data_IF_640493395642
#
_entry.id   IF_640493395642
#
_cell.length_a   1.000
_cell.length_b   1.000
_cell.length_c   1.000
_cell.angle_alpha   90.00
_cell.angle_beta   90.00
_cell.angle_gamma   90.00
#
_symmetry.space_group_name_H-M   'P 1'
#
loop_
_entity.id
_entity.type
_entity.pdbx_description
1 polymer ?
#
# COMPACT_ATOMS: atom_id res chain seq x y z
N UNK A 1 -34.37 38.03 -9.73
CA UNK A 1 -34.52 37.77 -8.57
C UNK A 1 -35.63 36.46 -8.73
N UNK A 2 -35.30 35.37 -7.65
CA UNK A 2 -35.44 34.03 -7.92
C UNK A 2 -37.06 33.96 -6.96
N UNK A 3 -37.73 33.22 -6.76
CA UNK A 3 -39.10 32.95 -6.09
C UNK A 3 -38.57 31.15 -5.86
N UNK A 4 -38.49 31.20 -4.26
CA UNK A 4 -38.34 30.51 -3.43
C UNK A 4 -39.73 29.72 -3.29
N UNK A 5 -39.67 28.57 -3.95
CA UNK A 5 -40.64 27.28 -2.91
C UNK A 5 -39.75 26.46 -2.10
N UNK A 6 -40.78 25.89 -0.79
CA UNK A 6 -39.91 25.33 0.30
C UNK A 6 -40.15 23.61 0.11
N UNK A 7 -39.44 23.17 1.03
CA UNK A 7 -39.81 21.58 1.16
C UNK A 7 -40.76 21.12 1.81
N UNK A 8 -40.74 19.43 1.38
CA UNK A 8 -40.89 18.57 3.01
C UNK A 8 -40.38 16.75 2.17
N UNK A 9 -40.24 15.72 3.08
CA UNK A 9 -39.65 14.85 2.99
C UNK A 9 -41.60 14.04 2.64
N UNK A 10 -40.67 12.63 2.34
CA UNK A 10 -41.28 11.38 2.74
C UNK A 10 -40.29 10.30 3.15
N UNK A 11 -40.85 9.46 4.30
CA UNK A 11 -40.71 8.75 5.26
C UNK A 11 -40.71 7.46 4.50
N UNK A 12 -39.21 6.82 4.26
CA UNK A 12 -39.63 5.51 3.99
C UNK A 12 -39.65 4.41 5.23
N UNK A 13 -40.53 3.86 5.58
CA UNK A 13 -40.66 2.72 6.31
C UNK A 13 -39.57 1.78 6.52
N UNK A 14 -38.95 0.80 6.88
CA UNK A 14 -38.42 -0.64 6.99
C UNK A 14 -39.27 -1.46 8.17
N UNK A 15 -39.84 -1.95 7.37
CA UNK A 15 -40.65 -3.45 8.45
C UNK A 15 -39.90 -4.42 9.13
N UNK A 16 -39.94 -4.46 9.97
CA UNK A 16 -39.62 -5.35 11.21
C UNK A 16 -40.28 -6.77 10.57
N UNK A 17 -39.64 -8.12 10.82
CA UNK A 17 -39.95 -9.02 10.80
C UNK A 17 -40.02 -9.82 12.29
N UNK A 18 -41.12 -10.80 12.63
CA UNK A 18 -41.58 -11.48 14.06
C UNK A 18 -41.87 -12.90 13.48
N UNK A 19 -41.52 -13.75 14.65
CA UNK A 19 -41.94 -14.61 14.33
C UNK A 19 -41.11 -16.02 13.98
N UNK A 20 -40.90 -17.16 14.62
CA UNK A 20 -41.70 -18.29 15.75
C UNK A 20 -40.73 -19.15 15.63
N UNK A 21 -40.53 -20.09 17.30
CA UNK A 21 -41.23 -19.50 18.52
C UNK A 21 -40.98 -20.83 19.47
N UNK A 22 -41.47 -21.06 20.41
CA UNK A 22 -41.66 -22.00 21.57
C UNK A 22 -40.32 -22.56 22.46
N UNK A 23 -40.71 -22.65 23.71
CA UNK A 23 -40.00 -23.75 25.04
C UNK A 23 -39.56 -23.10 25.85
N UNK A 24 -40.44 -22.61 26.51
CA UNK A 24 -40.94 -23.20 28.36
C UNK A 24 -40.15 -23.15 29.51
N UNK A 25 -40.49 -21.93 30.58
CA UNK A 25 -39.98 -22.70 31.96
C UNK A 25 -38.89 -21.59 33.02
N UNK A 26 -39.43 -20.78 33.89
CA UNK A 26 -39.90 -21.04 35.40
C UNK A 26 -38.67 -20.98 35.78
N UNK A 27 -38.34 -20.00 37.01
CA UNK A 27 -38.96 -19.20 38.08
C UNK A 27 -38.44 -18.29 38.45
N UNK A 28 -39.11 -17.33 39.32
CA UNK A 28 -38.75 -16.14 39.94
C UNK A 28 -37.44 -16.47 41.23
N UNK A 29 -36.60 -15.39 41.43
CA UNK A 29 -36.56 -14.82 43.29
C UNK A 29 -35.08 -14.39 42.88
N UNK A 30 -35.22 -12.94 43.63
CA UNK A 30 -34.91 -12.28 44.84
C UNK A 30 -33.44 -12.53 45.58
N UNK A 31 -32.98 -12.19 45.28
CA UNK A 31 -32.29 -10.91 47.04
C UNK A 31 -31.09 -10.44 46.52
N UNK A 32 -30.95 -8.79 46.95
CA UNK A 32 -29.89 -8.00 47.20
C UNK A 32 -28.43 -8.63 48.60
N UNK A 33 -28.00 -8.76 48.52
CA UNK A 33 -27.02 -8.41 50.17
C UNK A 33 -25.56 -7.53 49.88
N UNK A 34 -25.66 -6.17 50.25
CA UNK A 34 -24.12 -5.43 50.70
C UNK A 34 -23.51 -5.56 51.73
N UNK A 35 -22.09 -6.23 51.18
CA UNK A 35 -21.44 -5.20 52.62
C UNK A 35 -19.81 -5.28 52.16
N UNK A 36 -18.92 -4.32 51.73
CA UNK A 36 -18.48 -3.38 52.66
C UNK A 36 -17.24 -4.76 53.11
N UNK A 37 -15.89 -4.62 53.32
CA UNK A 37 -14.93 -4.38 54.05
C UNK A 37 -13.33 -3.73 53.29
N UNK A 38 -12.45 -2.80 53.77
CA UNK A 38 -11.59 -2.24 53.55
C UNK A 38 -10.55 -2.57 55.15
N UNK A 39 -9.37 -3.27 54.46
CA UNK A 39 -8.56 -2.80 55.65
C UNK A 39 -6.93 -2.47 55.45
N UNK A 40 -6.35 -1.25 55.36
CA UNK A 40 -4.73 -1.04 55.76
C UNK A 40 -3.74 -1.78 56.80
N UNK A 41 -2.54 -2.13 56.58
CA UNK A 41 -1.65 -1.81 57.06
C UNK A 41 -0.25 -2.08 56.00
N UNK A 42 0.41 -1.18 56.05
CA UNK A 42 1.97 -1.02 55.71
C UNK A 42 3.11 -1.46 56.77
N UNK A 43 4.30 -2.10 56.11
CA UNK A 43 5.48 -2.07 56.82
C UNK A 43 6.65 -2.27 56.16
N UNK A 44 7.62 -1.62 56.45
CA UNK A 44 9.03 -1.11 55.78
C UNK A 44 10.08 -1.72 56.32
N UNK A 45 10.91 -2.60 55.99
CA UNK A 45 12.36 -2.80 56.30
C UNK A 45 13.13 -3.19 55.20
N UNK A 46 14.24 -2.49 54.70
CA UNK A 46 15.52 -2.49 54.41
C UNK A 46 16.12 -4.00 53.97
N UNK A 47 17.02 -4.34 53.46
CA UNK A 47 17.90 -4.54 52.88
C UNK A 47 18.45 -5.47 52.25
N UNK A 48 19.05 -5.90 50.56
CA UNK A 48 19.68 -6.77 50.02
C UNK A 48 20.59 -7.38 50.49
N UNK A 49 20.82 -8.90 50.41
CA UNK A 49 22.59 -9.07 50.30
C UNK A 49 22.36 -9.87 48.63
N UNK A 50 23.11 -9.91 47.75
CA UNK A 50 24.07 -10.51 46.73
C UNK A 50 24.28 -11.85 46.71
N UNK A 51 23.65 -12.68 46.14
CA UNK A 51 24.54 -14.65 46.38
C UNK A 51 24.81 -14.70 44.64
N UNK A 52 26.12 -15.36 44.28
CA UNK A 52 27.00 -15.72 43.02
C UNK A 52 26.33 -17.16 43.14
N UNK A 53 25.71 -16.96 41.55
CA UNK A 53 26.03 -18.50 41.27
C UNK A 53 26.21 -18.83 40.02
N UNK A 54 28.01 -19.22 39.97
CA UNK A 54 28.61 -19.61 38.73
C UNK A 54 27.40 -20.78 38.28
N UNK A 55 27.95 -21.14 36.80
CA UNK A 55 27.55 -22.71 36.95
C UNK A 55 27.23 -22.25 34.59
N UNK A 56 28.57 -23.20 33.92
CA UNK A 56 29.09 -23.27 32.67
C UNK A 56 27.95 -24.20 31.97
N UNK A 57 27.78 -23.55 30.74
CA UNK A 57 27.18 -24.54 29.39
C UNK A 57 26.76 -23.28 28.23
N UNK A 58 27.42 -23.50 27.06
CA UNK A 58 28.04 -24.09 26.48
C UNK A 58 27.94 -23.53 25.15
N UNK A 59 29.10 -23.37 24.82
CA UNK A 59 29.40 -22.63 23.11
C UNK A 59 28.43 -23.24 22.19
N UNK A 60 27.89 -22.45 21.58
CA UNK A 60 27.32 -22.80 19.80
C UNK A 60 27.34 -21.66 19.08
N UNK A 61 28.62 -20.90 18.81
CA UNK A 61 28.83 -20.23 17.64
C UNK A 61 28.21 -21.13 16.52
N UNK A 62 26.88 -19.72 16.05
CA UNK A 62 26.50 -20.35 14.83
C UNK A 62 26.79 -18.84 14.04
N UNK A 63 27.55 -18.59 13.03
CA UNK A 63 28.14 -17.22 12.35
C UNK A 63 27.31 -17.34 10.94
N UNK A 64 26.47 -16.27 11.56
CA UNK A 64 25.41 -15.88 10.28
C UNK A 64 26.43 -14.93 9.83
N UNK A 65 27.24 -15.31 8.80
CA UNK A 65 28.05 -14.16 7.57
C UNK A 65 27.07 -13.08 7.47
N UNK A 66 26.77 -12.12 7.82
CA UNK A 66 26.28 -10.86 7.16
C UNK A 66 26.25 -10.94 6.29
N UNK A 67 24.96 -11.08 5.49
CA UNK A 67 24.79 -10.96 4.01
C UNK A 67 25.02 -9.80 3.86
N UNK A 68 26.18 -8.93 3.35
CA UNK A 68 26.41 -7.69 2.97
C UNK A 68 25.36 -6.84 2.06
N UNK A 69 24.44 -6.86 2.64
CA UNK A 69 23.19 -5.90 2.00
C UNK A 69 23.97 -4.62 1.87
N UNK A 70 24.75 -4.13 0.63
CA UNK A 70 24.95 -3.30 0.25
C UNK A 70 24.10 -2.20 0.37
N UNK A 71 24.59 -1.16 1.23
CA UNK A 71 23.76 0.39 1.71
C UNK A 71 23.28 0.82 0.26
N UNK A 72 21.80 0.30 0.03
CA UNK A 72 21.49 0.59 -1.88
C UNK A 72 20.77 2.15 -1.38
N UNK A 73 21.58 2.96 -2.58
CA UNK A 73 21.01 4.44 -2.31
C UNK A 73 19.90 4.44 -3.60
N UNK A 74 19.32 3.23 -3.54
CA UNK A 74 18.35 2.87 -5.01
C UNK A 74 16.94 4.07 -4.16
N UNK A 75 17.33 4.68 -3.43
CA UNK A 75 15.80 5.73 -3.08
C UNK A 75 16.76 7.53 -3.35
N UNK A 76 18.26 7.36 -3.65
CA UNK A 76 18.24 8.70 -4.49
C UNK A 76 18.38 8.15 -6.07
N UNK A 77 18.27 7.15 -6.25
CA UNK A 77 18.24 7.15 -8.25
C UNK A 77 16.50 8.24 -7.83
N UNK A 78 16.69 8.78 -9.25
CA UNK A 78 15.77 9.48 -9.75
C UNK A 78 14.50 9.06 -10.15
N UNK A 79 14.82 8.24 -10.91
CA UNK A 79 13.52 7.11 -11.45
C UNK A 79 12.53 6.68 -10.49
N UNK A 80 13.45 6.11 -9.10
CA UNK A 80 12.57 5.68 -8.14
C UNK A 80 12.16 6.45 -7.68
N UNK A 81 12.94 7.59 -7.41
CA UNK A 81 12.30 8.77 -6.31
C UNK A 81 10.96 9.13 -7.09
N UNK A 82 11.13 9.50 -8.74
CA UNK A 82 10.07 9.48 -8.87
C UNK A 82 8.34 8.79 -9.36
N UNK A 83 9.36 7.58 -9.35
CA UNK A 83 7.42 6.36 -9.25
C UNK A 83 7.03 6.48 -7.75
N UNK A 84 8.39 6.29 -6.98
CA UNK A 84 7.81 6.60 -5.26
C UNK A 84 6.62 8.06 -5.27
N UNK A 85 7.00 9.04 -5.88
CA UNK A 85 6.23 10.08 -5.46
C UNK A 85 4.86 10.19 -6.22
N UNK A 86 4.64 9.48 -7.05
CA UNK A 86 3.58 8.88 -8.11
C UNK A 86 2.86 8.64 -7.01
N UNK A 87 3.03 7.59 -6.61
CA UNK A 87 2.27 6.37 -4.84
C UNK A 87 1.99 7.44 -4.02
N UNK A 88 2.98 8.14 -3.52
CA UNK A 88 3.62 8.45 -1.91
C UNK A 88 3.52 9.95 -1.63
N UNK A 89 2.88 10.52 -0.79
CA UNK A 89 3.28 11.95 -0.15
C UNK A 89 5.24 12.20 -0.07
N UNK A 90 5.06 13.84 -0.35
CA UNK A 90 6.37 13.96 -0.50
C UNK A 90 7.14 13.53 0.85
N UNK A 91 6.34 13.61 2.43
CA UNK A 91 7.18 13.39 3.48
C UNK A 91 7.42 12.18 3.90
N UNK A 92 6.19 11.13 2.60
CA UNK A 92 6.48 9.88 2.99
C UNK A 92 7.97 9.00 2.11
N UNK A 93 8.45 9.99 1.44
CA UNK A 93 9.24 9.44 0.46
C UNK A 93 10.69 10.15 1.51
N UNK A 94 10.69 11.16 2.03
CA UNK A 94 11.67 11.51 3.03
C UNK A 94 11.92 11.04 4.06
N UNK A 95 11.61 10.22 4.56
CA UNK A 95 11.72 9.37 5.73
C UNK A 95 12.05 8.13 5.22
N UNK A 96 12.08 7.35 3.99
CA UNK A 96 12.73 6.39 3.80
C UNK A 96 14.27 5.92 3.72
N UNK A 97 15.11 7.16 4.04
CA UNK A 97 16.96 7.44 4.31
C UNK A 97 16.78 6.93 6.01
N UNK A 98 16.12 7.04 6.50
CA UNK A 98 15.72 6.85 8.28
C UNK A 98 15.84 5.46 8.63
N UNK A 99 15.00 4.57 7.66
CA UNK A 99 14.54 3.33 7.76
C UNK A 99 15.84 1.90 7.40
N UNK A 100 16.67 2.40 7.19
CA UNK A 100 18.09 1.74 7.20
C UNK A 100 18.13 0.72 7.99
N UNK A 101 17.92 0.82 9.59
CA UNK A 101 17.80 0.03 10.41
C UNK A 101 16.41 0.17 11.34
N UNK A 102 16.43 -0.96 11.86
CA UNK A 102 15.07 -1.03 12.66
C UNK A 102 14.86 0.31 13.86
N UNK A 103 14.32 0.97 13.50
CA UNK A 103 14.12 2.52 13.85
C UNK A 103 12.64 2.63 14.63
N UNK A 104 12.31 3.34 15.63
CA UNK A 104 11.06 3.48 16.23
C UNK A 104 9.87 4.88 15.49
N UNK A 105 9.25 4.86 15.12
CA UNK A 105 8.62 5.65 14.62
C UNK A 105 8.31 7.40 15.27
N UNK A 106 8.77 7.50 16.63
CA UNK A 106 9.10 8.52 17.38
C UNK A 106 10.53 9.00 17.30
N UNK A 107 11.38 8.47 16.67
CA UNK A 107 12.20 8.90 16.14
C UNK A 107 12.52 9.47 15.19
N UNK A 108 11.86 9.12 13.97
CA UNK A 108 11.70 9.29 12.77
C UNK A 108 11.41 11.03 12.55
N UNK A 109 9.92 10.82 13.75
CA UNK A 109 9.37 12.10 13.97
C UNK A 109 10.06 13.51 14.52
N UNK A 110 11.24 12.79 15.27
CA UNK A 110 11.81 13.80 16.09
C UNK A 110 12.91 14.44 14.92
N UNK A 111 13.46 13.78 13.92
CA UNK A 111 14.59 13.75 13.06
C UNK A 111 13.78 14.49 12.40
N UNK A 112 12.69 14.64 11.57
CA UNK A 112 12.19 14.83 10.29
C UNK A 112 11.28 16.00 10.94
N UNK A 113 11.06 16.49 11.80
CA UNK A 113 10.01 17.47 12.56
C UNK A 113 8.90 16.69 12.26
N UNK A 114 8.54 16.21 12.02
CA UNK A 114 6.50 15.28 11.58
C UNK A 114 6.13 14.79 12.95
N UNK A 115 5.00 15.20 12.93
CA UNK A 115 3.57 14.07 14.24
C UNK A 115 4.01 12.94 13.99
N UNK A 116 4.57 12.09 15.13
CA UNK A 116 4.53 10.93 15.24
C UNK A 116 3.30 9.98 14.41
N UNK A 117 1.62 9.96 14.93
CA UNK A 117 0.69 10.08 13.99
C UNK A 117 0.94 10.07 12.49
N UNK A 118 1.39 10.81 12.38
CA UNK A 118 1.34 11.40 10.77
C UNK A 118 2.47 10.35 10.18
N UNK A 119 3.40 9.94 10.78
CA UNK A 119 5.08 9.20 10.67
C UNK A 119 4.21 7.50 10.65
N UNK A 120 3.15 7.47 11.81
CA UNK A 120 2.85 5.98 11.81
C UNK A 120 1.67 5.78 10.31
N UNK A 121 0.83 6.74 10.02
CA UNK A 121 0.31 7.03 9.01
C UNK A 121 0.94 6.48 7.85
N UNK A 122 1.90 6.93 7.34
CA UNK A 122 3.58 6.83 6.25
C UNK A 122 3.83 5.17 6.56
N UNK A 123 4.00 5.18 7.61
CA UNK A 123 4.63 3.19 7.81
C UNK A 123 3.82 2.44 7.58
N UNK A 124 2.54 2.88 7.64
CA UNK A 124 1.22 1.84 7.57
C UNK A 124 1.12 1.65 6.75
N UNK A 125 0.77 2.45 5.84
CA UNK A 125 0.84 2.58 3.88
C UNK A 125 1.89 2.02 3.27
N UNK A 126 3.03 2.37 3.49
CA UNK A 126 4.23 1.53 3.03
C UNK A 126 4.18 -0.19 3.27
N UNK A 127 3.72 -0.21 4.38
CA UNK A 127 3.81 -1.46 4.86
C UNK A 127 1.97 -2.14 3.96
N UNK A 128 1.28 -1.76 3.95
CA UNK A 128 0.52 -2.31 3.22
C UNK A 128 1.08 -2.16 1.57
N UNK A 129 1.65 -2.15 0.96
CA UNK A 129 2.51 -2.06 -0.25
C UNK A 129 3.98 -3.34 0.11
N UNK A 130 4.10 -3.26 1.47
CA UNK A 130 5.14 -4.24 1.20
C UNK A 130 6.91 -3.90 1.23
N UNK A 131 6.77 -2.56 0.97
CA UNK A 131 7.78 -1.69 1.26
C UNK A 131 8.66 -2.19 2.51
N UNK A 132 7.81 -1.46 4.14
CA UNK A 132 8.74 -1.93 5.19
C UNK A 132 7.87 -2.82 5.81
N UNK A 133 8.91 -3.60 6.69
CA UNK A 133 8.41 -4.64 7.76
C UNK A 133 8.79 -3.88 9.24
N UNK A 134 8.18 -4.54 10.08
CA UNK A 134 8.21 -4.31 11.36
C UNK A 134 8.81 -5.27 12.14
N UNK A 135 9.52 -5.08 13.42
CA UNK A 135 9.52 -6.18 14.48
C UNK A 135 9.18 -5.24 15.97
N UNK A 136 8.18 -6.25 16.63
CA UNK A 136 7.34 -6.04 18.12
C UNK A 136 8.14 -6.60 18.99
N UNK A 137 8.21 -5.65 20.24
CA UNK A 137 9.19 -6.18 21.35
C UNK A 137 8.06 -5.84 22.20
N UNK A 138 7.86 -6.79 23.10
CA UNK A 138 7.46 -6.59 24.46
C UNK A 138 8.11 -6.29 25.55
N UNK A 139 8.15 -5.25 26.42
CA UNK A 139 8.68 -4.62 27.74
C UNK A 139 8.42 -5.24 28.79
N UNK A 140 9.66 -6.29 29.28
CA UNK A 140 8.92 -7.15 30.72
C UNK A 140 8.90 -6.35 31.58
N UNK A 141 8.99 -5.19 31.95
CA UNK A 141 9.07 -4.07 32.89
C UNK A 141 7.40 -3.43 32.93
N UNK A 142 7.48 -2.92 31.76
CA UNK A 142 6.10 -2.20 31.58
C UNK A 142 4.77 -2.37 31.08
N UNK A 143 5.48 -3.76 29.78
CA UNK A 143 4.31 -4.49 29.21
C UNK A 143 3.38 -3.74 28.38
N UNK A 144 4.41 -3.01 27.51
CA UNK A 144 3.97 -2.31 26.22
C UNK A 144 4.91 -2.80 25.48
N UNK A 145 4.30 -3.07 23.96
CA UNK A 145 4.76 -2.66 22.84
C UNK A 145 5.89 -1.95 22.21
N UNK A 146 6.71 -2.30 21.72
CA UNK A 146 7.75 -1.28 20.99
C UNK A 146 7.42 -1.69 19.55
N UNK A 147 7.55 -0.91 18.17
CA UNK A 147 7.35 -1.12 16.56
C UNK A 147 8.66 -0.58 16.57
N UNK A 148 9.39 -1.29 15.82
CA UNK A 148 10.76 -1.18 14.76
C UNK A 148 10.03 -0.94 13.41
N UNK A 149 10.98 -0.41 12.76
CA UNK A 149 10.61 -0.53 11.16
C UNK A 149 11.68 -0.26 9.86
N UNK A 150 11.83 -1.19 9.17
CA UNK A 150 12.93 -1.56 8.53
C UNK A 150 12.54 -1.23 7.47
N UNK A 151 13.24 -0.51 6.21
CA UNK A 151 13.02 -0.61 4.81
C UNK A 151 13.44 -2.03 4.02
N UNK A 152 12.37 -2.16 3.17
CA UNK A 152 13.17 -3.55 2.43
C UNK A 152 13.73 -2.92 1.15
N UNK A 153 14.90 -3.00 0.65
CA UNK A 153 15.55 -1.97 -0.26
C UNK A 153 15.35 -2.57 -1.55
N UNK A 154 14.80 -3.92 -1.60
CA UNK A 154 14.67 -5.12 -2.72
C UNK A 154 13.48 -4.65 -3.18
N UNK A 155 12.25 -4.59 -2.40
CA UNK A 155 10.89 -4.70 -2.46
C UNK A 155 10.54 -3.25 -3.26
N UNK A 156 11.78 -2.50 -3.00
CA UNK A 156 11.38 -0.99 -3.68
C UNK A 156 11.66 -1.08 -5.19
N UNK A 157 12.47 -2.07 -5.10
CA UNK A 157 13.25 -1.79 -7.09
C UNK A 157 12.34 -2.39 -7.60
N UNK A 158 12.14 -3.54 -7.12
CA UNK A 158 10.42 -4.43 -7.42
C UNK A 158 9.38 -3.77 -7.45
N UNK A 159 8.78 -2.90 -6.89
CA UNK A 159 7.73 -2.07 -6.89
C UNK A 159 7.87 -1.27 -7.97
N UNK A 160 9.21 -0.14 -8.27
CA UNK A 160 9.62 0.59 -9.21
C UNK A 160 9.59 -0.04 -10.37
N UNK A 161 9.87 -1.62 -10.70
CA UNK A 161 10.01 -2.38 -11.68
C UNK A 161 8.44 -2.43 -12.48
N UNK A 162 7.68 -2.95 -11.09
CA UNK A 162 6.53 -3.50 -11.52
C UNK A 162 5.56 -2.12 -11.91
N UNK A 163 5.57 -1.22 -11.98
CA UNK A 163 5.02 0.26 -12.02
C UNK A 163 5.50 0.18 -13.43
N UNK A 164 6.82 0.06 -14.52
CA UNK A 164 6.85 0.52 -15.03
C UNK A 164 7.11 -0.68 -16.08
N UNK A 165 6.60 -1.99 -15.39
CA UNK A 165 6.35 -3.42 -16.37
C UNK A 165 4.59 -2.81 -16.65
N UNK A 166 3.65 -2.19 -16.07
CA UNK A 166 2.67 -1.82 -15.96
C UNK A 166 2.28 -0.83 -17.17
N UNK A 167 3.24 0.24 -16.56
CA UNK A 167 2.97 1.31 -17.48
C UNK A 167 3.27 0.87 -19.87
N UNK A 168 4.10 -0.11 -19.83
CA UNK A 168 4.96 -0.58 -20.60
C UNK A 168 4.28 -1.94 -21.40
N UNK A 169 3.40 -2.44 -20.43
CA UNK A 169 2.16 -3.10 -20.73
C UNK A 169 0.84 -2.25 -21.20
N UNK A 170 0.45 -1.36 -20.89
CA UNK A 170 -0.35 -0.40 -20.85
C UNK A 170 -0.31 0.15 -22.65
N UNK A 171 0.97 0.52 -22.94
CA UNK A 171 1.78 0.81 -24.27
C UNK A 171 1.89 0.25 -24.95
N UNK A 172 2.16 -1.23 -24.98
CA UNK A 172 2.22 -2.37 -25.74
C UNK A 172 0.53 -2.54 -26.24
N UNK A 173 -0.38 -2.65 -25.41
CA UNK A 173 -2.19 -3.06 -25.69
C UNK A 173 -2.22 -1.82 -26.46
N UNK A 174 -1.81 -0.73 -25.99
CA UNK A 174 -3.05 0.59 -26.92
C UNK A 174 -2.00 0.30 -28.45
N UNK A 175 -0.89 -0.21 -28.81
CA UNK A 175 -0.45 -0.01 -29.99
C UNK A 175 -0.82 -1.04 -30.79
N UNK A 176 -0.83 -2.19 -29.97
CA UNK A 176 -1.42 -3.17 -30.60
C UNK A 176 -2.84 -2.78 -31.00
N UNK A 177 -3.91 -1.96 -30.27
CA UNK A 177 -4.96 -1.68 -30.40
C UNK A 177 -4.98 -0.67 -31.45
N UNK A 178 -3.92 0.11 -31.52
CA UNK A 178 -4.28 0.88 -32.82
C UNK A 178 -3.61 0.47 -34.08
N UNK A 179 -2.66 -0.37 -33.96
CA UNK A 179 -2.33 -1.34 -35.10
C UNK A 179 -3.39 -2.41 -35.63
N UNK A 180 -4.47 -2.52 -34.90
CA UNK A 180 -5.23 -3.75 -35.48
C UNK A 180 -6.58 -2.79 -35.88
N UNK A 181 -6.24 -1.74 -35.68
CA UNK A 181 -7.95 -0.46 -35.99
C UNK A 181 -7.50 0.41 -36.56
N UNK A 182 -6.53 0.30 -37.81
CA UNK A 182 -5.71 0.89 -39.10
C UNK A 182 -7.06 1.45 -40.12
N UNK A 183 -8.51 0.95 -40.13
CA UNK A 183 -9.24 1.62 -41.21
C UNK A 183 -9.96 2.48 -40.45
N UNK A 184 -10.59 3.25 -41.06
CA UNK A 184 -11.84 4.16 -40.50
C UNK A 184 -12.65 4.57 -42.09
N UNK A 185 -14.15 5.02 -41.46
CA UNK A 185 -14.61 5.65 -42.09
C UNK A 185 -15.54 7.33 -41.35
N UNK A 186 -16.49 7.79 -41.79
CA UNK A 186 -17.13 9.15 -40.75
C UNK A 186 -17.66 7.88 -39.74
N UNK A 187 -18.23 6.72 -39.68
CA UNK A 187 -18.80 6.60 -38.33
C UNK A 187 -18.08 5.88 -37.33
N UNK A 188 -16.80 5.10 -37.62
CA UNK A 188 -16.19 4.24 -36.73
C UNK A 188 -15.01 3.76 -37.55
N UNK A 189 -14.44 3.57 -36.42
CA UNK A 189 -12.78 2.72 -36.96
C UNK A 189 -13.08 1.17 -37.24
N UNK A 190 -12.11 0.69 -37.97
CA UNK A 190 -12.39 -0.77 -38.58
C UNK A 190 -11.29 -1.58 -38.35
N UNK A 191 -11.36 -2.98 -37.87
CA UNK A 191 -9.93 -3.61 -38.40
C UNK A 191 -10.31 -3.75 -39.83
N UNK A 192 -8.60 -4.61 -40.18
CA UNK A 192 -8.34 -4.85 -41.84
C UNK A 192 -9.51 -6.38 -41.89
N UNK A 193 -9.37 -7.20 -41.23
CA UNK A 193 -10.59 -8.03 -41.54
C UNK A 193 -11.92 -7.71 -41.72
N UNK A 194 -12.51 -6.79 -40.23
CA UNK A 194 -13.65 -6.52 -41.13
C UNK A 194 -13.90 -5.64 -41.78
N UNK A 195 -12.87 -4.97 -42.62
CA UNK A 195 -13.16 -3.97 -43.88
C UNK A 195 -13.13 -4.89 -44.91
N UNK A 196 -12.34 -6.29 -44.98
CA UNK A 196 -12.23 -6.50 -46.10
C UNK A 196 -13.24 -8.01 -46.15
N UNK A 197 -14.32 -8.21 -45.72
CA UNK A 197 -15.12 -9.07 -45.14
C UNK A 197 -16.67 -8.08 -45.92
N UNK A 198 -16.26 -6.49 -45.34
CA UNK A 198 -17.07 -5.48 -46.23
C UNK A 198 -16.93 -5.14 -47.41
N UNK A 199 -15.77 -5.45 -47.63
CA UNK A 199 -15.30 -5.37 -49.24
C UNK A 199 -14.87 -3.79 -49.28
N UNK A 200 -14.53 -3.50 -48.24
CA UNK A 200 -14.18 -1.53 -48.20
C UNK A 200 -14.89 -0.84 -47.94
N UNK A 201 -16.33 -1.24 -47.98
CA UNK A 201 -17.67 -0.54 -48.04
C UNK A 201 -18.58 -0.58 -46.76
N UNK A 202 -18.92 0.60 -46.10
CA UNK A 202 -19.49 1.02 -44.66
C UNK A 202 -20.54 0.56 -45.12
N UNK A 203 -21.80 -0.35 -44.23
CA UNK A 203 -23.19 -0.46 -44.47
C UNK A 203 -23.98 0.23 -44.03
N UNK A 204 -23.25 1.41 -42.96
CA UNK A 204 -24.02 2.29 -42.50
C UNK A 204 -23.90 3.56 -42.95
N UNK A 205 -23.10 4.00 -43.71
CA UNK A 205 -23.04 5.50 -44.25
C UNK A 205 -22.51 5.45 -45.80
N UNK A 206 -22.20 3.92 -46.31
CA UNK A 206 -22.25 4.02 -47.60
C UNK A 206 -20.67 4.38 -48.74
N UNK A 207 -20.35 4.96 -47.54
CA UNK A 207 -18.26 5.43 -48.16
C UNK A 207 -17.74 4.36 -48.49
N UNK A 208 -16.51 4.44 -48.85
CA UNK A 208 -15.05 3.49 -48.63
C UNK A 208 -14.48 3.40 -47.40
N UNK A 209 -14.22 2.21 -46.68
CA UNK A 209 -13.27 2.29 -46.07
C UNK A 209 -11.89 2.31 -46.02
N UNK A 210 -11.30 3.55 -45.61
CA UNK A 210 -10.20 4.05 -45.88
C UNK A 210 -9.02 3.66 -45.12
N UNK A 211 -7.44 3.52 -45.33
CA UNK A 211 -6.51 3.25 -43.92
C UNK A 211 -6.47 4.72 -43.69
N UNK A 212 -5.84 4.34 -42.44
CA UNK A 212 -5.80 5.23 -40.94
C UNK A 212 -4.28 5.64 -40.89
N UNK A 213 -3.88 6.75 -41.36
CA UNK A 213 -2.57 7.31 -40.87
C UNK A 213 -1.95 7.30 -39.54
N UNK A 214 -1.82 6.18 -39.09
CA UNK A 214 -1.22 6.12 -37.31
C UNK A 214 0.37 6.15 -37.26
N UNK A 215 0.76 6.11 -38.11
CA UNK A 215 2.62 6.05 -38.01
C UNK A 215 3.31 6.68 -36.77
N UNK A 216 2.93 8.31 -37.09
CA UNK A 216 3.34 9.10 -35.91
C UNK A 216 2.86 9.06 -34.52
N UNK A 217 1.70 8.40 -34.64
CA UNK A 217 0.98 7.71 -33.47
C UNK A 217 1.83 6.63 -32.54
N UNK A 218 1.83 5.40 -33.67
CA UNK A 218 3.05 4.57 -32.91
C UNK A 218 4.55 5.01 -32.74
N UNK A 219 4.97 5.41 -33.56
CA UNK A 219 6.31 6.54 -33.26
C UNK A 219 6.18 6.81 -32.13
N UNK A 220 4.88 7.44 -31.34
CA UNK A 220 5.19 8.63 -29.79
C UNK A 220 5.18 7.52 -29.09
N UNK A 221 4.54 6.52 -29.33
CA UNK A 221 4.04 5.08 -28.24
C UNK A 221 5.65 4.30 -28.44
N UNK A 222 6.29 4.30 -29.07
CA UNK A 222 7.59 3.34 -28.83
C UNK A 222 8.66 4.36 -28.59
N UNK A 223 8.65 5.79 -28.73
CA UNK A 223 9.50 6.59 -28.17
C UNK A 223 9.23 6.48 -26.56
N UNK A 224 8.39 6.50 -26.19
CA UNK A 224 7.54 6.35 -24.84
C UNK A 224 8.15 5.09 -23.93
N UNK A 225 7.94 3.66 -24.61
CA UNK A 225 8.88 2.53 -24.77
C UNK A 225 10.01 2.77 -24.20
N UNK A 226 10.70 3.29 -24.82
CA UNK A 226 12.20 3.03 -25.32
C UNK A 226 12.84 3.94 -23.87
N UNK A 227 11.98 4.80 -23.75
CA UNK A 227 12.47 6.01 -22.20
C UNK A 227 12.03 5.51 -20.95
N UNK A 228 11.11 4.12 -21.09
CA UNK A 228 10.51 3.56 -19.89
C UNK A 228 11.71 2.23 -19.52
N UNK A 229 12.11 1.68 -20.87
CA UNK A 229 13.62 0.57 -20.99
C UNK A 229 14.46 1.74 -20.18
N UNK A 230 14.93 2.61 -20.71
CA UNK A 230 16.38 3.06 -20.34
C UNK A 230 16.02 3.48 -18.78
N UNK A 231 15.09 4.19 -18.49
CA UNK A 231 14.34 4.06 -16.54
C UNK A 231 14.66 2.94 -16.34
N UNK A 232 14.36 1.52 -16.53
CA UNK A 232 14.42 0.20 -15.94
C UNK A 232 15.80 -0.26 -15.89
N UNK A 233 16.62 0.13 -16.92
CA UNK A 233 17.90 0.06 -17.14
C UNK A 233 18.60 0.32 -16.12
N UNK A 234 18.61 2.03 -15.72
CA UNK A 234 19.00 2.60 -14.69
C UNK A 234 18.78 1.99 -13.25
N UNK A 235 17.56 2.02 -13.01
CA UNK A 235 17.35 1.27 -11.66
C UNK A 235 17.66 -0.20 -11.53
N UNK A 236 17.77 -0.83 -12.49
CA UNK A 236 18.89 -2.42 -12.49
C UNK A 236 20.06 -1.95 -12.20
N UNK A 237 20.96 -1.31 -12.95
CA UNK A 237 21.96 -0.81 -12.52
C UNK A 237 22.27 -0.71 -10.85
N UNK A 238 21.65 -0.13 -10.02
CA UNK A 238 22.26 0.23 -8.67
C UNK A 238 21.29 -1.07 -8.02
N UNK A 239 20.82 -1.66 -8.19
CA UNK A 239 20.82 -3.20 -7.45
C UNK A 239 22.53 -4.45 -6.91
#
# INVERSE_FOLDING_TARGET
MPKVITAKAQNFSRKESKGVGKGVGKVAGKEAHKTTNENKKAAKIRRQPKSKNAGKAAAVAESIKPDVVKFSKIYENKNVNEILLKFFEEGCVDILPELNEYIRDEIISNRKNVKAPTVRKWLNLMHSYGLVEYTKTKDKQSGWFTYRWKIRTEKIAEFAMSDIDKEMNALLQKTEEIKAHNFVCDCREWTYVEALESNFICFQCGKVIMNKDNDGLIDEMEGKKDLLEKKKKDIFSEL
#
